data_IF_496252433650
#
_entry.id   IF_496252433650
#
_cell.length_a   1.000
_cell.length_b   1.000
_cell.length_c   1.000
_cell.angle_alpha   90.00
_cell.angle_beta   90.00
_cell.angle_gamma   90.00
#
_symmetry.space_group_name_H-M   'P 1'
#
loop_
_entity.id
_entity.type
_entity.pdbx_description
1 polymer ?
#
# COMPACT_ATOMS: atom_id res chain seq x y z
N UNK A 1 19.93 11.85 10.83
CA UNK A 1 21.01 11.13 11.21
C UNK A 1 21.01 9.90 10.79
N UNK A 2 19.81 9.13 10.71
CA UNK A 2 20.43 7.52 10.09
C UNK A 2 19.59 7.23 8.86
N UNK A 3 19.15 8.32 8.20
CA UNK A 3 19.27 7.94 6.43
C UNK A 3 20.68 8.12 6.18
N UNK A 4 21.40 9.13 6.71
CA UNK A 4 22.51 9.62 6.81
C UNK A 4 23.87 8.39 6.37
N UNK A 5 23.67 7.99 7.45
CA UNK A 5 24.23 6.66 7.83
C UNK A 5 24.20 5.78 6.46
N UNK A 6 22.88 5.02 6.23
CA UNK A 6 22.54 4.26 5.00
C UNK A 6 22.98 4.64 4.10
N UNK A 7 22.97 5.89 3.48
CA UNK A 7 23.82 6.51 2.50
C UNK A 7 25.04 5.98 2.13
N UNK A 8 25.96 6.38 3.37
CA UNK A 8 26.92 6.30 3.62
C UNK A 8 27.82 4.69 3.75
N UNK A 9 26.66 3.68 4.47
CA UNK A 9 26.94 2.45 4.24
C UNK A 9 26.64 2.14 2.98
N UNK A 10 25.65 2.29 1.74
CA UNK A 10 25.66 2.41 0.00
C UNK A 10 26.63 2.78 -0.30
N UNK A 11 27.19 4.15 -0.12
CA UNK A 11 28.17 4.87 -1.03
C UNK A 11 29.87 4.12 -0.61
N UNK A 12 30.35 3.80 0.43
CA UNK A 12 30.99 2.93 1.05
C UNK A 12 31.18 1.51 -0.12
N UNK A 13 30.19 1.28 0.12
CA UNK A 13 29.78 -0.32 -0.84
C UNK A 13 30.27 -0.18 -2.08
N UNK A 14 29.81 1.11 -3.02
CA UNK A 14 30.04 1.28 -4.43
C UNK A 14 30.79 1.48 -4.76
N UNK A 15 32.13 2.18 -3.79
CA UNK A 15 33.25 2.96 -4.22
C UNK A 15 34.45 1.56 -4.65
N UNK A 16 34.46 0.63 -4.70
CA UNK A 16 35.55 -0.52 -5.06
C UNK A 16 35.23 -0.22 -6.88
N UNK A 17 33.64 0.03 -6.63
CA UNK A 17 33.31 -0.42 -8.49
C UNK A 17 33.59 0.81 -9.07
N UNK A 18 34.18 1.81 -8.49
CA UNK A 18 34.89 3.09 -9.36
C UNK A 18 35.95 2.89 -10.14
N UNK A 19 36.39 1.54 -9.88
CA UNK A 19 37.76 0.52 -10.27
C UNK A 19 36.89 -0.07 -11.88
N UNK A 20 35.62 0.11 -12.00
CA UNK A 20 35.37 -0.50 -13.01
C UNK A 20 34.87 0.63 -14.21
N UNK A 21 35.02 1.74 -13.50
CA UNK A 21 34.77 3.07 -14.45
C UNK A 21 33.13 3.88 -13.46
N UNK A 22 33.60 5.04 -14.15
CA UNK A 22 32.04 5.75 -13.10
C UNK A 22 30.12 5.36 -13.31
N UNK A 23 30.54 4.87 -14.71
CA UNK A 23 29.10 4.48 -14.90
C UNK A 23 28.58 3.21 -14.18
N UNK A 24 29.90 2.21 -14.08
CA UNK A 24 29.40 1.18 -12.66
C UNK A 24 28.83 1.87 -11.47
N UNK A 25 29.93 2.68 -10.70
CA UNK A 25 30.17 3.43 -9.28
C UNK A 25 28.20 4.24 -9.67
N UNK A 26 27.78 4.53 -10.21
CA UNK A 26 26.84 5.49 -10.41
C UNK A 26 25.74 4.52 -10.67
N UNK A 27 25.44 3.54 -11.09
CA UNK A 27 24.50 2.67 -11.11
C UNK A 27 24.30 1.79 -9.69
N UNK A 28 25.56 1.57 -8.99
CA UNK A 28 25.33 0.82 -7.84
C UNK A 28 24.55 1.82 -6.97
N UNK A 29 25.22 3.12 -6.48
CA UNK A 29 24.82 3.97 -6.09
C UNK A 29 22.82 4.05 -6.24
N UNK A 30 22.64 4.26 -7.60
CA UNK A 30 21.32 4.11 -8.19
C UNK A 30 20.75 2.74 -7.32
N UNK A 31 21.10 1.74 -7.96
CA UNK A 31 20.47 0.53 -7.61
C UNK A 31 20.43 0.38 -5.49
N UNK A 32 21.49 0.83 -4.93
CA UNK A 32 21.34 0.57 -3.80
C UNK A 32 20.61 1.43 -3.01
N UNK A 33 20.02 2.74 -3.79
CA UNK A 33 19.25 3.54 -3.27
C UNK A 33 17.80 3.56 -3.18
N UNK A 34 17.73 3.01 -4.44
CA UNK A 34 16.11 2.16 -5.04
C UNK A 34 15.58 0.85 -3.86
N UNK A 35 16.61 -0.05 -3.77
CA UNK A 35 16.50 -1.03 -2.80
C UNK A 35 16.39 -0.75 -1.32
N UNK A 36 17.12 0.38 -0.90
CA UNK A 36 17.25 1.04 -0.36
C UNK A 36 15.35 1.64 0.35
N UNK A 37 15.28 1.98 -0.55
CA UNK A 37 13.65 2.86 -0.72
C UNK A 37 13.09 1.88 -0.83
N UNK A 38 12.68 0.55 -1.48
CA UNK A 38 12.41 -0.38 -1.19
C UNK A 38 12.23 -0.77 0.43
N UNK A 39 13.12 -0.91 1.05
CA UNK A 39 13.30 -1.35 2.17
C UNK A 39 12.79 -0.68 3.22
N UNK A 40 13.17 0.69 2.91
CA UNK A 40 12.70 1.97 4.19
C UNK A 40 11.26 1.86 4.75
N UNK A 41 10.14 0.84 3.84
CA UNK A 41 8.78 0.43 4.35
C UNK A 41 8.70 -0.34 5.56
N UNK A 42 10.11 -0.70 6.26
CA UNK A 42 9.48 -1.47 7.03
C UNK A 42 9.92 -1.68 8.55
N UNK A 43 9.49 -0.06 8.87
CA UNK A 43 9.87 0.43 10.19
C UNK A 43 8.96 -0.29 11.23
N UNK A 44 9.23 -0.77 12.08
CA UNK A 44 8.38 -1.26 13.06
C UNK A 44 7.71 -2.59 13.06
N UNK A 45 6.66 -2.60 12.05
CA UNK A 45 5.37 -3.40 12.57
C UNK A 45 5.82 -4.90 11.66
N UNK A 46 6.59 -4.68 10.27
CA UNK A 46 7.19 -5.50 9.70
C UNK A 46 7.98 -6.39 10.29
N UNK A 47 8.52 -6.43 11.73
CA UNK A 47 9.66 -6.60 12.00
C UNK A 47 9.60 -7.76 13.27
N UNK A 48 8.39 -7.00 14.00
CA UNK A 48 7.55 -8.71 14.34
C UNK A 48 6.75 -9.37 14.30
N UNK A 49 6.83 -9.32 12.84
CA UNK A 49 6.00 -10.55 12.10
C UNK A 49 6.45 -11.23 10.87
N UNK A 50 7.10 -12.55 11.43
CA UNK A 50 8.20 -13.20 10.47
C UNK A 50 7.43 -13.28 8.99
N UNK A 51 5.98 -13.73 8.60
CA UNK A 51 5.63 -12.84 7.40
C UNK A 51 5.57 -12.01 6.86
N UNK A 52 5.44 -10.91 7.65
CA UNK A 52 5.84 -9.67 6.88
C UNK A 52 7.44 -9.27 6.88
N UNK A 53 8.08 -9.92 7.23
CA UNK A 53 9.35 -9.99 7.47
C UNK A 53 9.84 -10.71 5.73
N UNK A 54 9.47 -11.80 6.02
CA UNK A 54 9.52 -12.63 4.55
C UNK A 54 9.22 -12.11 3.22
N UNK A 55 8.11 -11.52 2.98
CA UNK A 55 7.78 -10.46 2.27
C UNK A 55 8.30 -9.26 1.90
N UNK A 56 8.65 -8.17 2.71
CA UNK A 56 9.67 -7.52 2.71
C UNK A 56 11.08 -7.90 1.49
N UNK A 57 11.60 -9.34 2.39
CA UNK A 57 13.15 -10.06 1.99
C UNK A 57 12.49 -10.30 0.60
N UNK A 58 11.62 -10.71 0.08
CA UNK A 58 11.02 -11.28 -1.42
C UNK A 58 10.55 -9.44 -1.85
N UNK A 59 10.04 -9.38 -1.62
CA UNK A 59 9.67 -8.07 -2.40
C UNK A 59 10.85 -7.03 -2.92
N UNK A 60 12.21 -6.69 -1.92
CA UNK A 60 13.42 -6.10 -2.31
C UNK A 60 13.88 -6.97 -3.12
N UNK A 61 14.22 -8.74 -3.24
CA UNK A 61 14.77 -9.03 -3.76
C UNK A 61 14.42 -9.00 -5.11
N UNK A 62 12.75 -9.55 -5.63
CA UNK A 62 12.14 -8.94 -6.57
C UNK A 62 12.76 -7.90 -7.33
N UNK A 63 12.25 -6.54 -6.84
CA UNK A 63 13.16 -4.75 -6.74
C UNK A 63 14.37 -4.92 -7.36
N UNK A 64 15.55 -5.82 -6.81
CA UNK A 64 16.36 -6.19 -7.11
C UNK A 64 16.68 -6.66 -8.49
N UNK A 65 16.03 -7.45 -8.29
CA UNK A 65 15.65 -8.46 -9.93
C UNK A 65 15.02 -7.31 -11.11
N UNK A 66 14.34 -6.12 -10.58
CA UNK A 66 13.54 -5.73 -11.92
C UNK A 66 14.79 -4.97 -12.24
N UNK A 67 15.05 -3.93 -11.03
CA UNK A 67 16.64 -3.19 -11.34
C UNK A 67 17.37 -3.56 -12.03
N UNK A 68 18.08 -4.75 -11.71
CA UNK A 68 19.28 -5.29 -11.89
C UNK A 68 19.06 -5.49 -13.30
N UNK A 69 18.45 -5.96 -14.72
CA UNK A 69 18.30 -5.77 -15.85
C UNK A 69 18.17 -4.54 -16.24
N UNK A 70 17.81 -3.61 -15.68
CA UNK A 70 18.21 -1.94 -16.09
C UNK A 70 19.87 -1.57 -16.35
N UNK A 71 20.56 -2.40 -15.51
CA UNK A 71 22.18 -1.79 -15.24
C UNK A 71 22.88 -3.21 -15.62
N UNK A 72 22.50 -4.52 -16.13
CA UNK A 72 22.88 -5.38 -16.24
C UNK A 72 24.11 -4.85 -17.88
N UNK A 73 23.92 -4.15 -18.33
CA UNK A 73 24.78 -3.31 -19.77
C UNK A 73 25.68 -2.75 -19.07
N UNK A 74 25.72 -2.41 -17.82
CA UNK A 74 27.16 -1.87 -17.21
C UNK A 74 28.08 -2.69 -16.78
N UNK A 75 28.03 -3.85 -15.56
CA UNK A 75 28.82 -4.86 -15.64
C UNK A 75 28.27 -6.01 -14.59
N UNK A 76 28.55 -6.82 -14.15
CA UNK A 76 28.24 -8.04 -13.58
C UNK A 76 28.13 -7.77 -12.44
N UNK A 77 29.37 -7.31 -11.75
CA UNK A 77 30.13 -7.19 -10.54
C UNK A 77 29.42 -6.00 -9.71
N UNK A 78 28.47 -4.94 -10.79
CA UNK A 78 27.60 -4.03 -9.70
C UNK A 78 26.84 -4.38 -8.65
N UNK A 79 26.40 -5.56 -9.03
CA UNK A 79 24.85 -5.66 -7.89
C UNK A 79 25.80 -6.57 -6.71
N UNK A 80 26.63 -6.80 -6.68
CA UNK A 80 27.41 -7.93 -5.35
C UNK A 80 27.64 -6.96 -4.23
N UNK A 81 28.17 -5.55 -4.57
CA UNK A 81 27.93 -4.00 -3.49
C UNK A 81 26.45 -3.90 -2.85
N UNK A 82 25.66 -3.74 -3.85
CA UNK A 82 23.95 -3.40 -3.27
C UNK A 82 23.43 -4.38 -2.66
N UNK A 83 23.64 -5.85 -3.11
CA UNK A 83 23.56 -7.12 -2.17
C UNK A 83 23.48 -7.15 -0.82
N UNK A 84 25.34 -7.01 -1.03
CA UNK A 84 25.87 -6.74 0.37
C UNK A 84 25.14 -5.58 1.49
N UNK A 85 25.37 -4.32 0.71
CA UNK A 85 24.84 -3.22 1.29
C UNK A 85 23.35 -3.55 2.22
N UNK A 86 22.05 -4.51 1.36
CA UNK A 86 21.15 -4.88 1.36
C UNK A 86 20.90 -5.49 2.54
N UNK A 87 21.89 -6.61 2.69
CA UNK A 87 21.89 -7.79 4.03
C UNK A 87 22.20 -6.78 5.16
N UNK A 88 23.44 -6.07 5.04
CA UNK A 88 24.17 -5.32 6.07
C UNK A 88 22.74 -4.38 7.14
N UNK A 89 22.60 -3.58 5.88
CA UNK A 89 21.41 -2.94 6.34
C UNK A 89 20.30 -3.53 6.74
N UNK A 90 19.83 -4.80 6.65
CA UNK A 90 18.59 -5.45 7.03
C UNK A 90 19.33 -5.83 8.49
N UNK A 91 19.98 -6.67 8.53
CA UNK A 91 20.45 -6.81 9.98
C UNK A 91 20.65 -5.65 11.10
N UNK A 92 21.49 -4.24 10.51
CA UNK A 92 21.10 -2.83 11.14
C UNK A 92 19.73 -3.05 11.59
N UNK A 93 18.83 -2.94 10.71
CA UNK A 93 17.19 -2.72 11.07
C UNK A 93 16.54 -3.45 11.98
N UNK A 94 16.98 -4.72 11.76
CA UNK A 94 16.71 -5.67 12.48
C UNK A 94 16.91 -5.42 13.88
N UNK A 95 18.10 -5.67 14.48
CA UNK A 95 18.34 -5.38 15.47
C UNK A 95 18.21 -4.04 16.27
N UNK A 96 17.46 -2.79 15.97
CA UNK A 96 17.21 -1.79 15.96
C UNK A 96 15.99 -1.82 16.37
N UNK A 97 14.98 -2.09 15.22
CA UNK A 97 13.50 -2.38 15.42
C UNK A 97 13.53 -2.81 16.45
N UNK A 98 14.14 -4.09 16.76
CA UNK A 98 13.58 -5.10 17.99
C UNK A 98 13.87 -4.18 19.28
N UNK A 99 14.13 -3.15 18.90
CA UNK A 99 14.68 -2.25 20.41
C UNK A 99 14.02 -1.08 20.54
N UNK A 100 13.16 -0.55 19.52
CA UNK A 100 12.70 0.74 19.57
C UNK A 100 11.01 0.89 19.32
N UNK A 101 10.25 -0.85 19.30
CA UNK A 101 9.02 -0.50 18.42
C UNK A 101 8.14 -0.62 20.12
N UNK A 102 7.10 0.82 19.95
CA UNK A 102 6.56 0.68 21.03
C UNK A 102 5.02 1.24 20.32
N UNK A 103 3.99 0.31 20.62
CA UNK A 103 2.68 0.28 19.66
C UNK A 103 2.05 2.18 20.02
N UNK A 104 2.40 2.46 21.42
CA UNK A 104 2.34 3.75 22.19
C UNK A 104 2.75 5.05 20.80
N UNK A 105 3.36 4.55 20.22
CA UNK A 105 4.23 5.82 18.88
C UNK A 105 3.20 5.96 17.94
N UNK A 106 2.79 5.47 17.34
CA UNK A 106 1.15 5.13 16.50
C UNK A 106 0.08 5.78 17.04
N UNK A 107 0.08 6.00 18.22
CA UNK A 107 -1.50 6.98 18.98
C UNK A 107 -0.77 7.84 18.54
N UNK A 108 -1.97 8.86 18.52
CA UNK A 108 -1.78 10.24 18.42
C UNK A 108 -1.90 10.48 20.13
N UNK A 109 -0.92 10.95 20.65
CA UNK A 109 -1.80 12.01 21.48
C UNK A 109 -2.38 12.95 21.27
N UNK A 110 -3.36 12.85 21.78
CA UNK A 110 -4.73 14.11 21.23
C UNK A 110 -4.29 15.71 21.52
N UNK A 111 -3.01 16.00 21.24
CA UNK A 111 -2.16 16.96 21.81
C UNK A 111 -1.39 18.16 19.84
N UNK A 112 -1.20 16.64 19.03
CA UNK A 112 -0.12 16.80 17.43
C UNK A 112 -1.43 16.77 16.89
N UNK A 113 -1.39 18.23 16.69
CA UNK A 113 -2.11 18.98 15.53
C UNK A 113 -2.05 18.21 14.02
N UNK A 114 -2.80 17.79 13.23
CA UNK A 114 -2.55 17.34 11.72
C UNK A 114 -2.63 18.75 11.05
N UNK A 115 -1.29 19.01 10.75
CA UNK A 115 -1.30 20.17 9.52
C UNK A 115 -1.59 20.26 8.40
N UNK A 116 -2.72 21.31 7.92
CA UNK A 116 -3.40 21.05 6.37
C UNK A 116 -2.04 20.92 5.36
N UNK A 117 -1.90 19.88 4.73
CA UNK A 117 -0.67 19.87 3.28
C UNK A 117 -1.38 20.32 2.03
N UNK A 118 -1.49 21.32 2.09
CA UNK A 118 -2.68 21.97 0.82
C UNK A 118 -2.11 22.03 -0.46
N UNK A 119 -0.80 22.12 -0.64
CA UNK A 119 -0.12 21.85 -2.01
C UNK A 119 0.10 20.58 -2.11
N UNK A 120 0.77 20.06 -1.31
CA UNK A 120 0.59 18.38 -1.31
C UNK A 120 -0.37 17.79 -1.71
N UNK A 121 -1.35 18.00 -1.49
CA UNK A 121 -3.23 17.36 -1.13
C UNK A 121 -3.80 18.30 -2.83
N UNK A 122 -3.27 18.98 -3.56
CA UNK A 122 -3.74 19.59 -4.46
C UNK A 122 -2.63 18.82 -5.77
N UNK A 123 -1.88 18.45 -5.58
CA UNK A 123 -0.54 18.13 -6.50
C UNK A 123 -0.94 16.46 -6.42
N UNK A 124 -1.54 15.84 -5.78
CA UNK A 124 -1.94 14.51 -4.90
C UNK A 124 -2.88 14.32 -6.02
N UNK A 125 -3.88 15.35 -5.97
CA UNK A 125 -5.38 15.05 -6.85
C UNK A 125 -5.05 15.40 -8.33
N UNK A 126 -3.99 15.84 -8.75
CA UNK A 126 -3.87 15.90 -10.41
C UNK A 126 -3.02 14.42 -10.37
N UNK A 127 -2.42 13.99 -9.95
CA UNK A 127 -1.62 12.43 -9.64
C UNK A 127 -2.68 11.19 -9.78
N UNK A 128 -3.75 11.37 -8.37
CA UNK A 128 -4.55 10.38 -8.46
C UNK A 128 -5.43 10.69 -9.72
N UNK A 129 -5.93 11.42 -10.46
CA UNK A 129 -6.25 11.55 -11.53
C UNK A 129 -5.92 10.80 -13.02
N UNK A 130 -4.86 11.95 -13.31
CA UNK A 130 -3.85 11.34 -14.27
C UNK A 130 -3.42 9.77 -14.21
N UNK A 131 -3.02 9.12 -12.91
CA UNK A 131 -2.80 7.33 -13.08
C UNK A 131 -4.85 7.08 -12.78
N UNK A 132 -5.11 7.34 -12.71
CA UNK A 132 -6.48 6.88 -12.47
C UNK A 132 -6.76 6.55 -14.03
N UNK A 133 -6.70 7.80 -14.94
CA UNK A 133 -7.04 7.13 -15.99
C UNK A 133 -6.18 6.59 -16.92
N UNK A 134 -4.67 6.30 -17.07
CA UNK A 134 -4.36 5.69 -16.73
C UNK A 134 -4.45 4.40 -16.28
N UNK A 135 -4.83 3.82 -15.37
CA UNK A 135 -5.37 2.24 -15.06
C UNK A 135 -6.39 2.03 -15.24
N UNK A 136 -7.66 3.06 -15.59
CA UNK A 136 -8.67 2.89 -15.87
C UNK A 136 -8.42 2.28 -17.85
N UNK A 137 -7.92 2.98 -18.74
CA UNK A 137 -7.22 2.33 -19.92
C UNK A 137 -6.84 1.25 -19.71
N UNK A 138 -5.82 0.87 -19.32
CA UNK A 138 -4.67 0.03 -18.95
C UNK A 138 -5.82 -1.38 -18.41
N UNK A 139 -6.52 -1.34 -17.28
CA UNK A 139 -7.68 -2.55 -17.13
C UNK A 139 -9.07 -2.41 -17.74
N UNK A 140 -9.27 -1.71 -19.07
CA UNK A 140 -10.49 -1.61 -19.56
C UNK A 140 -10.80 -2.90 -19.89
N UNK A 141 -9.87 -3.85 -20.62
CA UNK A 141 -9.86 -5.12 -21.47
C UNK A 141 -10.61 -6.27 -19.87
N UNK A 142 -9.98 -6.23 -19.33
CA UNK A 142 -10.35 -7.05 -18.14
C UNK A 142 -11.40 -6.67 -17.24
N UNK A 143 -11.64 -5.07 -17.12
CA UNK A 143 -13.14 -4.74 -16.78
C UNK A 143 -14.10 -5.14 -17.77
N UNK A 144 -14.25 -5.32 -19.05
CA UNK A 144 -14.98 -5.60 -19.81
C UNK A 144 -15.06 -7.41 -20.22
N UNK A 145 -13.75 -7.75 -20.17
CA UNK A 145 -14.13 -9.41 -19.85
C UNK A 145 -15.04 -10.08 -18.37
N UNK A 146 -14.37 -9.44 -17.23
CA UNK A 146 -15.33 -9.70 -16.21
C UNK A 146 -16.51 -9.62 -16.49
N UNK A 147 -17.14 -7.96 -16.40
CA UNK A 147 -17.98 -7.54 -16.65
C UNK A 147 -19.34 -8.64 -17.59
N UNK A 148 -18.76 -9.21 -18.71
CA UNK A 148 -19.53 -10.23 -19.68
C UNK A 148 -19.53 -11.54 -19.06
N UNK A 149 -18.27 -11.72 -18.71
CA UNK A 149 -18.33 -13.24 -17.26
C UNK A 149 -19.43 -13.01 -16.61
N UNK A 150 -19.09 -11.91 -15.77
CA UNK A 150 -20.74 -11.69 -14.63
C UNK A 150 -22.05 -11.49 -15.18
N UNK A 151 -22.36 -10.87 -16.20
CA UNK A 151 -23.38 -11.28 -16.80
C UNK A 151 -24.02 -12.19 -17.51
N UNK A 152 -23.22 -13.50 -18.05
CA UNK A 152 -23.63 -14.61 -18.53
C UNK A 152 -23.54 -16.07 -17.55
N UNK A 153 -22.79 -15.63 -16.34
CA UNK A 153 -22.91 -16.28 -14.93
C UNK A 153 -23.72 -15.61 -14.51
N UNK A 154 -24.19 -14.85 -14.10
CA UNK A 154 -25.01 -14.04 -12.55
C UNK A 154 -25.39 -13.17 -13.08
N UNK A 155 -25.63 -12.79 -14.12
CA UNK A 155 -26.82 -11.80 -14.56
C UNK A 155 -26.92 -10.59 -14.33
N UNK A 156 -27.54 -9.49 -14.32
CA UNK A 156 -27.92 -8.25 -13.71
C UNK A 156 -27.99 -8.41 -12.02
N UNK A 157 -27.68 -7.11 -11.62
CA UNK A 157 -26.72 -6.35 -11.63
C UNK A 157 -24.69 -6.33 -11.91
N UNK A 158 -24.39 -6.27 -13.01
CA UNK A 158 -22.44 -5.99 -13.21
C UNK A 158 -22.17 -5.66 -11.80
N UNK A 159 -22.84 -4.29 -11.63
CA UNK A 159 -21.91 -3.81 -10.56
C UNK A 159 -22.80 -3.08 -9.41
N UNK A 160 -22.35 -3.13 -8.15
CA UNK A 160 -22.77 -2.79 -7.30
C UNK A 160 -22.70 -1.27 -6.53
N UNK A 161 -22.85 -0.74 -6.56
CA UNK A 161 -22.93 0.48 -5.60
C UNK A 161 -22.98 0.65 -3.79
N UNK A 162 -21.85 0.63 -3.24
CA UNK A 162 -21.96 0.50 -1.92
C UNK A 162 -21.84 1.91 -1.44
N UNK A 163 -22.96 2.49 -0.44
CA UNK A 163 -22.78 3.43 0.29
C UNK A 163 -21.51 3.34 1.66
N UNK A 164 -20.48 4.66 1.29
CA UNK A 164 -18.98 4.90 2.48
C UNK A 164 -18.68 6.33 2.74
N UNK A 165 -18.57 6.21 3.90
CA UNK A 165 -17.92 7.86 4.40
C UNK A 165 -16.45 7.55 3.40
N UNK A 166 -16.71 8.70 3.26
CA UNK A 166 -15.56 9.91 2.77
C UNK A 166 -14.78 11.43 3.43
N UNK A 167 -14.25 11.58 2.68
CA UNK A 167 -13.50 12.93 3.75
C UNK A 167 -14.54 14.11 3.93
N UNK A 168 -14.58 14.45 5.08
CA UNK A 168 -14.70 15.60 5.66
C UNK A 168 -16.83 14.87 6.15
N UNK A 169 -16.70 13.44 6.33
CA UNK A 169 -17.99 13.07 6.77
C UNK A 169 -19.07 12.61 5.51
N UNK A 170 -18.14 12.97 4.49
CA UNK A 170 -19.41 12.74 3.35
C UNK A 170 -19.70 11.59 2.50
N UNK A 171 -20.94 11.16 2.49
CA UNK A 171 -21.10 9.53 1.82
C UNK A 171 -20.98 9.61 0.53
N UNK A 172 -20.41 9.04 -0.23
CA UNK A 172 -20.22 8.35 -1.32
C UNK A 172 -20.58 6.86 -1.95
N UNK A 173 -21.09 6.75 -2.85
CA UNK A 173 -21.20 5.67 -3.63
C UNK A 173 -19.85 4.36 -4.15
N UNK A 174 -19.73 3.96 -3.40
CA UNK A 174 -18.60 2.99 -3.93
C UNK A 174 -18.77 1.94 -4.94
N UNK A 175 -18.43 1.94 -6.18
CA UNK A 175 -18.32 1.17 -7.20
C UNK A 175 -17.69 -0.36 -7.19
N UNK A 176 -18.39 -1.48 -7.20
CA UNK A 176 -17.28 -2.84 -7.33
C UNK A 176 -18.20 -3.37 -8.30
N UNK A 177 -17.31 -4.91 -8.53
CA UNK A 177 -18.43 -5.85 -9.19
C UNK A 177 -18.87 -6.47 -8.33
N UNK A 178 -20.10 -6.74 -8.77
CA UNK A 178 -21.05 -7.97 -7.84
C UNK A 178 -19.84 -9.18 -7.89
N UNK A 179 -20.47 -9.71 -6.63
CA UNK A 179 -19.66 -10.70 -6.03
C UNK A 179 -20.47 -11.56 -5.17
N UNK A 180 -21.65 -11.20 -4.85
CA UNK A 180 -23.27 -11.97 -3.82
C UNK A 180 -24.17 -12.38 -5.20
N UNK A 181 -24.69 -13.34 -4.18
CA UNK A 181 -25.95 -13.68 -4.85
C UNK A 181 -27.00 -12.52 -5.02
N UNK A 182 -27.61 -11.82 -5.73
CA UNK A 182 -29.32 -11.12 -5.58
C UNK A 182 -30.49 -11.66 -5.70
N UNK A 183 -30.46 -12.77 -5.94
CA UNK A 183 -31.55 -13.65 -6.16
C UNK A 183 -32.05 -14.64 -4.89
N UNK A 184 -30.92 -15.05 -4.22
CA UNK A 184 -31.10 -15.98 -3.53
C UNK A 184 -30.38 -14.99 -1.98
N UNK A 185 -30.07 -15.96 -1.51
CA UNK A 185 -29.18 -15.34 -0.02
C UNK A 185 -28.21 -14.83 0.03
N UNK A 186 -28.39 -13.30 0.37
CA UNK A 186 -27.15 -11.82 0.20
C UNK A 186 -25.97 -12.14 0.38
N UNK A 187 -25.89 -13.09 1.47
CA UNK A 187 -24.58 -13.49 1.70
C UNK A 187 -23.91 -14.55 1.15
N UNK A 188 -24.22 -14.82 -0.12
CA UNK A 188 -23.86 -16.08 -0.49
C UNK A 188 -22.90 -15.64 -1.58
N UNK A 189 -21.53 -15.58 -1.88
CA UNK A 189 -20.18 -15.49 -2.52
C UNK A 189 -20.77 -16.46 -3.87
N UNK A 190 -20.85 -15.25 -4.61
CA UNK A 190 -21.00 -16.09 -6.11
C UNK A 190 -19.69 -16.97 -6.68
N UNK A 191 -19.73 -17.56 -7.60
CA UNK A 191 -18.69 -18.72 -8.31
C UNK A 191 -17.31 -17.58 -8.46
N UNK A 192 -17.60 -16.47 -9.49
CA UNK A 192 -16.73 -15.11 -10.01
C UNK A 192 -16.09 -14.61 -8.79
N UNK A 193 -16.69 -14.46 -7.48
CA UNK A 193 -16.49 -13.51 -6.59
C UNK A 193 -15.24 -14.44 -5.87
N UNK A 194 -15.13 -16.04 -6.08
CA UNK A 194 -14.45 -16.03 -4.96
C UNK A 194 -12.91 -16.52 -5.94
N UNK A 195 -13.06 -15.85 -6.88
CA UNK A 195 -12.14 -15.63 -7.96
C UNK A 195 -11.52 -14.23 -7.77
N UNK A 196 -12.69 -13.49 -8.14
CA UNK A 196 -12.28 -12.06 -7.99
C UNK A 196 -11.86 -11.44 -6.56
N UNK A 197 -12.71 -11.41 -5.59
CA UNK A 197 -12.13 -10.80 -3.83
C UNK A 197 -10.74 -11.26 -3.42
N UNK A 198 -9.74 -12.45 -3.65
CA UNK A 198 -8.37 -12.58 -3.48
C UNK A 198 -7.79 -11.49 -3.86
N UNK A 199 -7.93 -11.54 -5.28
CA UNK A 199 -6.94 -10.67 -6.34
C UNK A 199 -7.54 -9.56 -6.43
N UNK A 200 -8.60 -8.71 -5.76
CA UNK A 200 -8.73 -7.40 -5.16
C UNK A 200 -9.66 -7.03 -6.45
N UNK A 201 -9.79 -8.30 -7.51
CA UNK A 201 -10.32 -7.16 -9.10
C UNK A 201 -11.56 -6.65 -8.86
N UNK A 202 -12.60 -7.43 -7.81
CA UNK A 202 -13.96 -6.53 -7.58
C UNK A 202 -13.59 -5.14 -7.33
N UNK A 203 -12.35 -4.33 -7.07
CA UNK A 203 -12.39 -3.10 -6.51
C UNK A 203 -11.60 -2.42 -7.65
N UNK A 204 -11.82 -2.84 -9.24
CA UNK A 204 -11.09 -2.21 -10.11
C UNK A 204 -12.20 -1.28 -10.76
N UNK A 205 -13.50 -1.59 -10.55
CA UNK A 205 -14.41 -0.19 -10.60
C UNK A 205 -14.29 1.51 -9.69
N UNK A 206 -13.87 0.91 -8.83
CA UNK A 206 -13.19 1.98 -7.64
C UNK A 206 -12.70 3.34 -8.78
N UNK A 207 -11.76 2.91 -9.62
CA UNK A 207 -11.17 3.85 -10.34
C UNK A 207 -11.77 4.98 -10.96
N UNK A 208 -12.99 4.52 -11.01
CA UNK A 208 -14.01 5.80 -11.61
C UNK A 208 -14.31 6.57 -10.08
N UNK A 209 -14.37 5.98 -9.16
CA UNK A 209 -14.49 7.34 -7.79
C UNK A 209 -13.49 8.07 -7.45
N UNK A 210 -12.10 7.39 -8.02
CA UNK A 210 -10.55 7.92 -7.81
C UNK A 210 -10.85 9.28 -8.67
N UNK A 211 -11.40 9.18 -10.31
CA UNK A 211 -11.21 9.76 -11.46
C UNK A 211 -12.29 10.98 -11.05
N UNK A 212 -13.72 10.89 -10.47
CA UNK A 212 -14.35 11.62 -10.12
C UNK A 212 -14.18 12.48 -8.54
N UNK A 213 -13.10 11.94 -8.09
CA UNK A 213 -12.63 12.43 -6.81
C UNK A 213 -13.05 12.68 -5.21
N UNK A 214 -14.27 11.39 -5.45
CA UNK A 214 -14.75 10.22 -4.19
C UNK A 214 -13.76 10.18 -3.08
N UNK A 215 -12.76 8.94 -4.21
CA UNK A 215 -11.17 8.46 -3.64
C UNK A 215 -9.97 9.08 -4.07
N UNK A 216 -9.15 8.65 -3.22
CA UNK A 216 -7.52 8.61 -3.74
C UNK A 216 -7.08 7.57 -4.11
N UNK A 217 -5.91 7.41 -4.58
CA UNK A 217 -4.94 6.12 -5.00
C UNK A 217 -4.83 5.78 -3.63
N UNK A 218 -4.14 6.48 -2.50
CA UNK A 218 -3.54 6.33 -1.28
C UNK A 218 -4.22 7.08 -0.40
N UNK A 219 -4.83 6.34 0.93
CA UNK A 219 -5.65 6.86 1.52
C UNK A 219 -6.44 5.82 2.77
N UNK A 220 -6.66 6.49 3.92
CA UNK A 220 -7.46 5.33 4.09
C UNK A 220 -8.94 5.15 4.00
N UNK A 221 -8.93 3.29 4.47
CA UNK A 221 -9.59 2.57 3.66
C UNK A 221 -11.29 3.37 3.89
N UNK A 222 -12.08 3.44 2.87
CA UNK A 222 -13.37 3.93 3.28
C UNK A 222 -14.39 2.87 4.11
N UNK A 223 -15.06 3.08 5.16
CA UNK A 223 -15.70 2.25 5.85
C UNK A 223 -17.60 2.12 5.48
N UNK A 224 -18.08 1.35 5.74
CA UNK A 224 -19.66 1.18 5.75
C UNK A 224 -19.80 2.36 6.85
N UNK A 225 -21.23 2.91 6.80
CA UNK A 225 -21.78 4.15 7.81
C UNK A 225 -21.46 3.67 9.15
N UNK A 226 -22.21 2.19 9.28
CA UNK A 226 -22.48 1.29 10.64
C UNK A 226 -20.91 1.14 11.43
N UNK A 227 -19.83 0.62 10.44
CA UNK A 227 -18.66 0.47 11.12
C UNK A 227 -17.84 1.91 11.81
N UNK A 228 -18.43 2.92 10.40
CA UNK A 228 -17.59 4.21 10.57
C UNK A 228 -18.68 4.71 12.29
N UNK A 229 -20.11 4.36 12.52
CA UNK A 229 -20.48 4.85 13.82
C UNK A 229 -19.68 4.19 15.17
N UNK A 230 -19.78 3.13 14.69
CA UNK A 230 -18.76 2.18 15.98
C UNK A 230 -17.65 2.79 16.09
N UNK A 231 -16.67 3.06 14.79
CA UNK A 231 -15.20 3.69 15.45
C UNK A 231 -15.53 5.30 16.06
N UNK A 232 -16.29 6.00 15.82
CA UNK A 232 -17.07 7.25 16.32
C UNK A 232 -17.46 7.19 17.64
N UNK A 233 -18.27 6.09 18.34
CA UNK A 233 -18.17 6.15 19.26
C UNK A 233 -17.38 5.49 20.16
N UNK A 234 -15.85 4.57 19.83
CA UNK A 234 -15.67 3.75 20.54
C UNK A 234 -14.03 4.12 20.05
N UNK A 235 -13.59 4.71 19.71
CA UNK A 235 -12.06 5.01 18.85
C UNK A 235 -11.63 6.48 19.30
N UNK A 236 -11.02 7.25 20.47
CA UNK A 236 -10.24 8.65 20.31
C UNK A 236 -10.03 9.22 18.77
N UNK A 237 -10.42 10.10 18.46
CA UNK A 237 -9.73 11.30 17.28
C UNK A 237 -10.06 10.43 15.75
N UNK A 238 -10.92 9.30 16.20
CA UNK A 238 -11.23 8.64 14.82
C UNK A 238 -11.48 9.15 14.11
N UNK A 239 -12.68 10.29 13.91
CA UNK A 239 -12.74 11.47 13.09
C UNK A 239 -11.38 12.29 12.52
N UNK A 240 -10.44 12.29 12.74
CA UNK A 240 -9.01 12.64 11.73
C UNK A 240 -8.91 11.84 10.61
N UNK A 241 -9.29 10.48 10.94
CA UNK A 241 -8.78 9.69 9.45
C UNK A 241 -9.66 10.59 7.74
N UNK A 242 -11.15 11.02 8.35
CA UNK A 242 -11.80 11.63 7.18
C UNK A 242 -11.32 12.65 6.58
N UNK A 243 -10.48 13.58 7.66
CA UNK A 243 -9.59 15.12 6.93
C UNK A 243 -8.77 14.63 5.45
N UNK A 244 -8.39 13.51 5.19
CA UNK A 244 -8.27 13.43 3.29
C UNK A 244 -9.22 12.24 2.95
N UNK A 245 -9.03 12.43 1.84
CA UNK A 245 -9.90 11.39 1.04
C UNK A 245 -9.25 9.97 1.09
N UNK A 246 -10.76 8.74 1.37
CA UNK A 246 -10.35 7.25 1.40
C UNK A 246 -9.63 7.03 -0.11
N UNK A 247 -8.55 6.07 0.42
CA UNK A 247 -7.89 5.59 -0.41
C UNK A 247 -8.68 4.08 -1.01
N UNK A 248 -7.69 3.77 -2.66
CA UNK A 248 -8.09 1.97 -3.06
C UNK A 248 -7.09 1.46 -2.00
N UNK A 249 -5.77 1.95 -1.47
CA UNK A 249 -5.20 1.50 -0.48
C UNK A 249 -4.81 2.02 0.29
N UNK A 250 -4.17 1.87 1.15
CA UNK A 250 -3.34 2.37 2.00
C UNK A 250 -2.56 1.95 3.24
N UNK A 251 -2.03 2.76 3.81
CA UNK A 251 -0.95 2.79 5.09
C UNK A 251 -1.67 1.52 6.19
N UNK A 252 -2.54 1.59 6.29
CA UNK A 252 -3.25 0.46 7.04
C UNK A 252 -3.36 -0.93 6.40
N UNK A 253 -3.78 -0.49 5.50
CA UNK A 253 -4.27 -2.01 4.83
C UNK A 253 -3.12 -2.69 4.19
N UNK A 254 -1.64 -2.10 4.07
CA UNK A 254 -0.64 -2.71 3.97
C UNK A 254 -0.04 -3.38 4.99
N UNK A 255 -0.39 -2.57 6.14
CA UNK A 255 0.82 -3.50 7.34
C UNK A 255 -0.24 -3.93 8.42
N UNK A 256 -1.82 -3.78 8.22
CA UNK A 256 -2.49 -4.73 9.33
C UNK A 256 -3.87 -4.98 8.54
N UNK A 257 -4.30 -6.31 8.52
CA UNK A 257 -4.83 -7.00 7.89
C UNK A 257 -6.49 -7.11 7.98
N UNK A 258 -6.37 -8.19 9.32
CA UNK A 258 -7.64 -8.45 10.41
C UNK A 258 -8.43 -8.07 11.13
N UNK A 259 -9.44 -7.51 11.16
CA UNK A 259 -10.06 -6.79 12.70
C UNK A 259 -11.05 -7.05 12.66
N UNK A 260 -11.05 -8.19 13.73
CA UNK A 260 -11.97 -8.95 14.22
C UNK A 260 -12.75 -8.40 15.95
N UNK A 261 -11.60 -7.83 16.31
CA UNK A 261 -12.50 -7.25 17.46
C UNK A 261 -12.11 -5.70 17.91
N UNK A 262 -12.99 -4.97 18.42
CA UNK A 262 -12.93 -3.63 18.66
C UNK A 262 -11.14 -2.84 19.04
N UNK A 263 -10.48 -3.61 19.19
CA UNK A 263 -9.21 -3.41 19.95
C UNK A 263 -8.50 -3.45 18.51
N UNK A 264 -8.28 -4.51 17.53
CA UNK A 264 -7.70 -4.86 16.38
C UNK A 264 -8.29 -3.42 15.34
N UNK A 265 -9.43 -3.10 15.67
CA UNK A 265 -10.10 -2.10 14.79
C UNK A 265 -9.82 -0.52 15.69
N UNK A 266 -9.06 -0.91 16.43
CA UNK A 266 -8.04 1.02 17.19
C UNK A 266 -7.10 0.53 16.29
N UNK A 267 -5.93 -0.13 16.51
CA UNK A 267 -4.76 -0.59 16.28
C UNK A 267 -4.85 -0.26 14.70
N UNK A 268 -5.79 -0.75 14.09
CA UNK A 268 -5.97 -0.37 12.14
C UNK A 268 -5.85 0.97 12.46
N UNK A 269 -7.22 1.93 12.93
CA UNK A 269 -7.13 3.46 13.43
C UNK A 269 -5.71 4.04 13.04
N UNK A 270 -5.31 3.53 14.08
CA UNK A 270 -3.72 3.99 14.69
C UNK A 270 -2.99 4.39 13.00
N UNK A 271 -2.96 3.43 12.47
CA UNK A 271 -2.45 3.52 11.01
C UNK A 271 -2.86 4.26 10.27
N UNK A 272 -4.41 3.97 9.73
CA UNK A 272 -5.11 5.24 9.37
C UNK A 272 -4.49 6.78 9.43
N UNK A 273 -4.50 7.23 10.47
CA UNK A 273 -4.00 8.33 11.58
C UNK A 273 -2.85 8.48 11.15
N UNK A 274 -1.73 7.77 11.57
CA UNK A 274 -0.43 8.08 10.91
C UNK A 274 -0.07 8.02 9.36
N UNK A 275 -1.04 7.74 8.40
CA UNK A 275 -0.79 8.18 7.51
C UNK A 275 -1.59 9.52 7.21
N UNK A 276 -2.62 9.56 7.70
CA UNK A 276 -3.27 10.91 7.61
C UNK A 276 -2.26 12.07 7.98
N UNK A 277 -1.48 11.82 9.14
CA UNK A 277 -0.63 13.25 9.47
C UNK A 277 0.78 13.12 8.83
N UNK A 278 1.31 12.23 8.08
CA UNK A 278 2.71 11.77 7.70
C UNK A 278 2.59 11.67 6.33
N UNK A 279 1.29 12.12 5.24
CA UNK A 279 1.01 11.59 4.45
C UNK A 279 2.20 12.76 3.29
N UNK A 280 2.69 11.92 2.83
CA UNK A 280 3.95 12.56 1.91
C UNK A 280 3.91 11.71 0.54
N UNK A 281 4.38 12.35 -0.62
CA UNK A 281 4.98 11.50 -1.80
C UNK A 281 5.42 10.27 -1.60
N UNK A 282 6.48 10.24 -0.96
CA UNK A 282 7.25 9.12 -0.40
C UNK A 282 6.48 8.11 0.71
N UNK A 283 5.64 8.63 1.04
CA UNK A 283 4.26 7.54 1.64
C UNK A 283 3.65 6.75 0.87
N UNK A 284 3.09 7.27 -0.14
CA UNK A 284 2.02 7.50 -1.21
C UNK A 284 2.63 6.68 -2.15
N UNK A 285 4.02 6.37 -2.39
CA UNK A 285 5.01 5.81 -3.90
C UNK A 285 5.05 4.19 -2.54
N UNK A 286 5.49 3.95 -1.47
CA UNK A 286 5.85 3.12 -0.37
C UNK A 286 4.17 2.49 -0.84
N UNK A 287 3.09 3.28 -0.79
CA UNK A 287 1.54 1.80 -0.69
C UNK A 287 1.35 1.07 -1.49
N UNK A 288 1.61 2.57 -2.79
CA UNK A 288 1.45 1.54 -4.17
C UNK A 288 2.28 0.30 -4.25
N UNK A 289 3.77 0.72 -4.40
CA UNK A 289 4.66 -0.27 -4.53
C UNK A 289 4.28 -1.69 -3.49
N UNK A 290 4.14 -1.77 -2.64
CA UNK A 290 3.90 -2.87 -1.59
C UNK A 290 2.21 -3.18 -1.57
N UNK A 291 1.32 -2.42 -2.38
CA UNK A 291 0.23 -3.14 -2.45
C UNK A 291 -0.05 -4.45 -3.18
N UNK A 292 1.00 -4.83 -4.34
CA UNK A 292 0.63 -5.73 -5.60
C UNK A 292 1.50 -7.18 -4.69
N UNK A 293 2.38 -6.95 -3.45
CA UNK A 293 2.95 -7.92 -2.72
C UNK A 293 1.99 -8.18 -1.63
N UNK A 294 1.65 -7.04 -0.87
CA UNK A 294 0.22 -7.30 -0.65
C UNK A 294 -0.83 -8.28 -0.44
N UNK A 295 -1.07 -8.44 -1.89
CA UNK A 295 -2.06 -8.90 -2.45
C UNK A 295 -1.51 -10.44 -2.76
N UNK A 296 -0.55 -10.47 -3.50
CA UNK A 296 0.08 -11.69 -3.27
C UNK A 296 0.11 -12.58 -2.09
N UNK A 297 0.63 -11.90 -1.26
CA UNK A 297 0.73 -12.71 -0.12
C UNK A 297 -0.34 -13.71 -0.01
N UNK A 298 -1.80 -12.56 0.09
CA UNK A 298 -3.02 -13.16 0.72
C UNK A 298 -3.08 -14.44 -0.60
N UNK A 299 -3.24 -14.91 -1.31
CA UNK A 299 -2.95 -15.86 -2.24
C UNK A 299 -2.02 -16.91 -1.72
N UNK A 300 -0.89 -16.75 -1.21
CA UNK A 300 -0.22 -17.70 -0.70
C UNK A 300 -1.04 -18.28 0.14
N UNK A 301 -1.80 -17.68 1.08
CA UNK A 301 -2.31 -18.21 2.74
C UNK A 301 -3.26 -18.73 2.48
N UNK A 302 -4.00 -18.77 1.26
CA UNK A 302 -5.51 -19.33 1.18
C UNK A 302 -5.03 -20.81 0.78
N UNK A 303 -4.02 -21.20 1.04
CA UNK A 303 -3.74 -23.10 0.28
C UNK A 303 -3.58 -23.50 1.87
N UNK A 304 -3.93 -23.01 3.00
CA UNK A 304 -4.22 -23.90 4.41
C UNK A 304 -5.42 -23.60 5.26
#
# INVERSE_FOLDING_TARGET
MMNSLFYLIDLLLALPLLMNGLGAFIAACCTSVLISFSMRGYEGITISDKEKQMASTLGSAVMSCFVFPVFLPVSPFVALPALGATVVRNFILYKRVKSQFKEESFMLTSNDPIEPKVVYDSFKRLLDVGIGVIMLVLFSPIIVIVSLISLLMEGRPIFICQTRIGKDCKQFGMYKFRTFDTKGNKETITKLGKFLRPLRLDELPQIINIIKGDMSLVGPRPELPSFHKLGMDNIVDYSSRLLVKPGLTGWAQINYKYTTTLEEYRIKTAFDLYYVKNRSFILDIKCLFKTPFAVFLTLLKKED
#
